data_IF_017706304328
#
_entry.id   IF_017706304328
#
_cell.length_a   1.000
_cell.length_b   1.000
_cell.length_c   1.000
_cell.angle_alpha   90.00
_cell.angle_beta   90.00
_cell.angle_gamma   90.00
#
_symmetry.space_group_name_H-M   'P 1'
#
loop_
_entity.id
_entity.type
_entity.pdbx_description
1 polymer ?
#
# COMPACT_ATOMS: atom_id res chain seq x y z
N UNK A 1 7.65 -4.58 21.72
CA UNK A 1 7.11 -5.06 20.33
C UNK A 1 7.52 -3.72 19.45
N UNK A 2 8.01 -3.86 18.33
CA UNK A 2 8.75 -3.22 17.22
C UNK A 2 8.07 -3.23 15.63
N UNK A 3 7.55 -2.28 15.23
CA UNK A 3 6.44 -1.92 13.95
C UNK A 3 6.55 -0.31 13.82
N UNK A 4 5.67 -0.46 12.47
CA UNK A 4 5.99 0.86 11.83
C UNK A 4 4.87 1.28 12.46
N UNK A 5 4.27 2.90 12.22
CA UNK A 5 2.58 3.11 12.57
C UNK A 5 1.83 3.36 11.27
N UNK A 6 2.86 3.47 10.30
CA UNK A 6 2.54 2.96 8.93
C UNK A 6 1.57 1.24 8.88
N UNK A 7 2.08 0.99 9.66
CA UNK A 7 1.70 -0.58 9.58
C UNK A 7 -0.13 -0.92 9.83
N UNK A 8 -0.61 -0.14 10.77
CA UNK A 8 -1.48 -0.19 11.82
C UNK A 8 -2.24 1.21 11.28
N UNK A 9 -2.18 2.19 10.23
CA UNK A 9 -2.26 3.52 9.98
C UNK A 9 -4.34 3.48 9.24
N UNK A 10 -4.47 2.02 9.09
CA UNK A 10 -5.58 1.81 8.11
C UNK A 10 -6.57 0.70 9.60
N UNK A 11 -6.10 0.51 9.97
CA UNK A 11 -6.64 -0.56 11.52
C UNK A 11 -7.40 0.20 12.17
N UNK A 12 -8.75 0.47 11.67
CA UNK A 12 -9.90 1.18 12.99
C UNK A 12 -9.99 0.59 13.72
N UNK A 13 -10.07 -0.91 14.04
CA UNK A 13 -10.38 -1.75 15.33
C UNK A 13 -9.50 -1.52 16.09
N UNK A 14 -9.82 -0.94 17.55
CA UNK A 14 -8.62 -1.02 18.91
C UNK A 14 -8.14 -2.65 19.13
N UNK A 15 -9.15 -3.59 19.13
CA UNK A 15 -8.87 -5.00 19.29
C UNK A 15 -8.07 -5.31 17.76
N UNK A 16 -8.39 -4.82 16.67
CA UNK A 16 -6.92 -5.26 14.87
C UNK A 16 -6.12 -4.81 15.05
N UNK A 17 -5.79 -3.30 15.61
CA UNK A 17 -4.38 -2.96 16.34
C UNK A 17 -3.33 -4.40 17.44
N UNK A 18 -4.80 -4.57 18.56
CA UNK A 18 -4.15 -5.17 19.35
C UNK A 18 -3.51 -6.88 19.18
N UNK A 19 -4.09 -6.91 18.48
CA UNK A 19 -3.85 -8.38 17.62
C UNK A 19 -3.04 -8.38 16.73
N UNK A 20 -2.59 -7.40 16.02
CA UNK A 20 -1.66 -6.99 14.93
C UNK A 20 -0.34 -7.03 16.03
N UNK A 21 -0.39 -6.12 17.07
CA UNK A 21 0.70 -6.29 18.35
C UNK A 21 0.90 -7.63 18.80
N UNK A 22 0.47 -8.78 18.64
CA UNK A 22 0.37 -9.90 19.69
C UNK A 22 0.81 -10.96 18.45
N UNK A 23 0.80 -10.78 16.89
CA UNK A 23 1.47 -11.52 16.19
C UNK A 23 2.63 -11.02 15.63
N UNK A 24 3.27 -9.44 15.68
CA UNK A 24 4.27 -9.02 15.43
C UNK A 24 5.26 -9.45 16.40
N UNK A 25 5.05 -9.28 17.86
CA UNK A 25 5.84 -9.74 18.48
C UNK A 25 6.60 -11.49 18.08
N UNK A 26 5.89 -12.23 17.24
CA UNK A 26 6.04 -13.51 16.86
C UNK A 26 6.35 -13.80 15.42
N UNK A 27 7.16 -12.76 14.79
CA UNK A 27 7.20 -12.13 13.63
C UNK A 27 7.84 -13.23 12.72
N UNK A 28 9.15 -13.85 13.64
CA UNK A 28 10.24 -14.38 13.28
C UNK A 28 9.90 -16.13 13.31
N UNK A 29 8.59 -16.50 14.11
CA UNK A 29 8.25 -18.00 14.36
C UNK A 29 7.00 -17.69 12.86
N UNK A 30 6.69 -16.54 12.81
CA UNK A 30 5.11 -16.60 11.72
C UNK A 30 4.11 -17.79 12.52
N UNK A 31 3.86 -18.05 13.44
CA UNK A 31 2.73 -19.07 14.02
C UNK A 31 2.50 -18.43 15.80
N UNK A 32 1.41 -18.23 15.97
CA UNK A 32 1.29 -18.22 17.60
C UNK A 32 -0.14 -18.71 17.89
N UNK A 33 -0.35 -19.57 18.98
CA UNK A 33 -1.14 -20.31 19.36
C UNK A 33 -1.32 -19.50 20.92
N UNK A 34 -2.79 -19.38 20.94
CA UNK A 34 -3.38 -18.60 22.03
C UNK A 34 -4.65 -19.36 22.25
N UNK A 35 -5.04 -19.20 23.75
CA UNK A 35 -6.34 -19.68 23.98
C UNK A 35 -7.37 -19.05 24.20
N UNK A 36 -8.83 -19.02 24.14
CA UNK A 36 -9.55 -17.64 23.95
C UNK A 36 -9.79 -17.47 24.88
N UNK A 37 -9.34 -17.85 26.42
CA UNK A 37 -9.76 -16.77 27.33
C UNK A 37 -8.44 -15.96 27.66
N UNK A 38 -7.46 -16.42 27.79
CA UNK A 38 -6.34 -15.70 27.58
C UNK A 38 -6.14 -14.13 26.26
N UNK A 39 -6.63 -15.01 25.28
CA UNK A 39 -7.29 -13.63 24.10
C UNK A 39 -8.18 -12.77 24.56
N UNK A 40 -9.00 -12.88 25.42
CA UNK A 40 -10.08 -12.03 25.38
C UNK A 40 -9.27 -11.17 26.68
N UNK A 41 -8.34 -11.86 27.69
CA UNK A 41 -8.00 -10.89 28.71
C UNK A 41 -6.99 -9.89 28.14
N UNK A 42 -6.63 -10.48 27.42
CA UNK A 42 -5.28 -9.46 26.63
C UNK A 42 -5.54 -8.33 25.54
N UNK A 43 -7.06 -8.53 25.36
CA UNK A 43 -7.97 -7.61 24.74
C UNK A 43 -8.61 -6.62 25.32
N UNK A 44 -8.74 -6.91 26.97
CA UNK A 44 -9.54 -6.13 27.77
C UNK A 44 -10.91 -6.58 27.44
N UNK A 45 -11.44 -7.54 27.00
CA UNK A 45 -13.15 -7.58 26.28
C UNK A 45 -13.84 -7.70 27.26
N UNK A 46 -13.41 -8.44 29.11
CA UNK A 46 -14.06 -8.14 30.07
C UNK A 46 -15.29 -9.65 29.60
N UNK A 47 -16.56 -9.12 29.94
CA UNK A 47 -17.89 -9.52 29.49
C UNK A 47 -18.35 -9.90 28.00
N UNK A 48 -17.93 -8.86 27.38
CA UNK A 48 -18.24 -8.63 26.08
C UNK A 48 -17.90 -9.64 24.89
N UNK A 49 -18.91 -9.81 24.57
CA UNK A 49 -19.36 -11.31 23.22
C UNK A 49 -18.95 -12.85 23.89
N UNK A 50 -20.11 -12.87 24.86
CA UNK A 50 -19.93 -14.20 25.57
C UNK A 50 -20.11 -15.25 25.01
N UNK A 51 -20.78 -15.06 24.00
CA UNK A 51 -20.79 -16.07 22.61
C UNK A 51 -19.37 -16.57 22.11
N UNK A 52 -19.26 -17.53 21.51
CA UNK A 52 -18.03 -17.50 20.71
C UNK A 52 -18.23 -17.01 19.33
N UNK A 53 -19.34 -17.65 18.84
CA UNK A 53 -19.79 -16.75 17.69
C UNK A 53 -19.57 -15.96 17.19
N UNK A 54 -19.50 -14.72 18.21
CA UNK A 54 -19.74 -13.19 18.14
C UNK A 54 -18.46 -12.43 18.30
N UNK A 55 -17.68 -13.57 19.44
CA UNK A 55 -16.34 -13.08 19.45
C UNK A 55 -15.38 -13.22 18.44
N UNK A 56 -15.60 -14.39 17.84
CA UNK A 56 -15.14 -15.04 16.46
C UNK A 56 -15.57 -13.72 15.21
N UNK A 57 -16.91 -13.42 14.83
CA UNK A 57 -17.02 -12.44 13.94
C UNK A 57 -16.61 -11.09 14.36
N UNK A 58 -17.01 -10.30 15.21
CA UNK A 58 -16.70 -9.35 15.96
C UNK A 58 -14.97 -8.73 16.08
N UNK A 59 -14.16 -9.25 16.35
CA UNK A 59 -12.93 -9.56 16.71
C UNK A 59 -12.08 -10.29 16.16
N UNK A 60 -12.24 -11.77 16.26
CA UNK A 60 -10.93 -12.05 15.34
C UNK A 60 -10.77 -12.16 13.48
N UNK A 61 -12.18 -11.88 13.21
CA UNK A 61 -12.80 -12.13 11.86
C UNK A 61 -12.12 -10.23 11.19
N UNK A 62 -12.88 -9.95 12.10
CA UNK A 62 -12.86 -8.44 11.61
C UNK A 62 -11.39 -7.71 11.95
N UNK A 63 -10.76 -8.71 12.94
CA UNK A 63 -8.87 -7.64 12.95
C UNK A 63 -8.27 -8.42 11.85
N UNK A 64 -8.61 -9.69 11.46
CA UNK A 64 -7.97 -10.94 10.62
C UNK A 64 -7.87 -9.92 9.19
N UNK A 65 -8.73 -9.44 8.68
CA UNK A 65 -9.78 -8.50 7.13
C UNK A 65 -8.80 -7.52 7.70
N UNK A 66 -8.58 -6.77 8.71
CA UNK A 66 -8.16 -5.82 8.81
C UNK A 66 -6.69 -5.49 8.55
N UNK A 67 -6.12 -6.39 8.94
CA UNK A 67 -4.68 -6.86 9.14
C UNK A 67 -4.16 -6.93 7.53
N UNK A 68 -5.07 -7.90 7.43
CA UNK A 68 -4.73 -8.38 5.45
C UNK A 68 -4.97 -7.65 4.80
N UNK A 69 -5.90 -6.16 4.78
CA UNK A 69 -6.14 -5.01 3.99
C UNK A 69 -5.21 -4.06 4.28
N UNK A 70 -4.91 -3.67 5.31
CA UNK A 70 -4.25 -2.29 5.49
C UNK A 70 -2.47 -2.14 5.84
N UNK A 71 -2.29 -3.96 5.95
CA UNK A 71 -0.95 -3.53 6.82
C UNK A 71 0.18 -4.56 5.99
N UNK A 72 1.51 -4.93 5.96
CA UNK A 72 2.30 -5.64 5.43
C UNK A 72 2.43 -7.07 5.58
N UNK A 73 1.55 -7.51 6.92
CA UNK A 73 1.47 -8.62 7.21
C UNK A 73 -0.25 -9.58 6.21
N UNK A 74 0.31 -10.47 5.93
CA UNK A 74 -0.27 -11.57 5.61
C UNK A 74 -0.97 -12.69 6.90
N UNK A 75 -2.30 -13.01 7.44
CA UNK A 75 -2.70 -13.36 8.67
C UNK A 75 -4.01 -14.86 7.90
N UNK A 76 -4.16 -15.51 8.96
CA UNK A 76 -4.95 -16.44 8.90
C UNK A 76 -5.16 -17.63 10.18
N UNK A 77 -5.88 -18.27 9.91
CA UNK A 77 -6.34 -18.73 11.34
C UNK A 77 -7.20 -19.87 11.47
N UNK A 78 -6.72 -20.40 12.44
CA UNK A 78 -7.22 -22.17 12.51
C UNK A 78 -7.57 -22.03 14.01
N UNK A 79 -9.19 -22.92 14.40
CA UNK A 79 -9.41 -23.55 16.04
C UNK A 79 -9.65 -24.30 16.24
N UNK A 80 -8.90 -24.77 17.48
CA UNK A 80 -8.58 -26.05 18.12
C UNK A 80 -9.37 -26.25 19.05
N UNK A 81 -10.53 -26.92 19.17
CA UNK A 81 -11.89 -27.55 19.74
C UNK A 81 -11.02 -28.49 20.96
N UNK A 82 -11.86 -28.85 22.36
CA UNK A 82 -11.57 -29.96 22.68
C UNK A 82 -13.47 -30.24 23.27
N UNK A 83 -13.99 -31.16 22.26
CA UNK A 83 -14.92 -31.76 22.35
C UNK A 83 -15.82 -30.57 21.44
N UNK A 84 -16.86 -30.24 22.14
CA UNK A 84 -17.85 -29.21 21.15
C UNK A 84 -17.26 -27.85 21.34
N UNK A 85 -16.47 -27.74 22.32
CA UNK A 85 -15.78 -26.13 22.63
C UNK A 85 -14.60 -25.65 22.26
N UNK A 86 -14.31 -24.66 21.36
CA UNK A 86 -13.28 -23.87 20.54
C UNK A 86 -12.59 -23.40 22.34
N UNK A 87 -11.48 -23.99 22.30
CA UNK A 87 -10.73 -23.62 23.52
C UNK A 87 -9.15 -22.81 22.59
N UNK A 88 -8.89 -23.04 21.30
CA UNK A 88 -7.64 -21.76 21.40
C UNK A 88 -6.96 -21.58 19.85
N UNK A 89 -6.75 -20.66 19.41
CA UNK A 89 -6.67 -20.12 18.08
C UNK A 89 -5.21 -20.37 17.80
N UNK A 90 -5.08 -20.97 16.77
CA UNK A 90 -3.63 -21.02 15.97
C UNK A 90 -3.80 -19.59 14.92
N UNK A 91 -3.04 -18.40 14.98
CA UNK A 91 -2.70 -17.85 14.04
C UNK A 91 -1.28 -18.26 13.21
N UNK A 92 -1.10 -18.14 11.92
CA UNK A 92 -0.23 -18.23 10.78
C UNK A 92 -0.59 -16.69 9.87
N UNK A 93 0.88 -16.51 10.06
CA UNK A 93 1.29 -15.45 9.42
C UNK A 93 2.42 -15.25 9.08
N UNK A 94 2.79 -14.48 7.84
CA UNK A 94 4.01 -14.00 6.97
C UNK A 94 3.91 -12.55 6.61
N UNK A 95 4.96 -12.33 6.39
CA UNK A 95 4.89 -11.06 5.85
C UNK A 95 4.20 -11.08 3.99
N UNK A 96 3.66 -10.21 3.79
CA UNK A 96 3.79 -10.05 2.34
C UNK A 96 5.09 -9.49 1.63
N UNK A 97 5.24 -10.52 0.81
CA UNK A 97 6.46 -9.95 0.18
C UNK A 97 5.84 -8.98 -0.69
N UNK A 98 6.31 -7.49 -0.46
CA UNK A 98 6.52 -6.31 -1.03
C UNK A 98 6.69 -6.67 -2.82
N UNK A 99 5.78 -7.45 -3.26
CA UNK A 99 5.48 -6.85 -4.60
C UNK A 99 5.39 -5.07 -4.40
N UNK A 100 6.33 -4.45 -4.61
CA UNK A 100 6.76 -3.32 -5.20
C UNK A 100 5.43 -2.62 -5.52
N UNK A 101 4.76 -2.24 -4.67
CA UNK A 101 3.40 -1.36 -4.81
C UNK A 101 4.08 -0.37 -4.00
N UNK A 102 5.15 -0.17 -3.70
CA UNK A 102 5.64 1.17 -3.90
C UNK A 102 4.81 1.84 -5.40
N UNK A 103 4.03 2.93 -5.15
CA UNK A 103 3.33 3.79 -5.94
C UNK A 103 4.90 4.52 -6.10
N UNK A 104 5.89 4.27 -6.35
CA UNK A 104 7.39 4.93 -6.58
C UNK A 104 6.63 5.35 -8.66
N UNK A 105 5.64 6.23 -8.87
CA UNK A 105 5.93 7.42 -9.71
C UNK A 105 6.81 7.44 -9.73
N UNK A 106 8.27 7.48 -9.73
CA UNK A 106 9.43 7.72 -9.95
C UNK A 106 9.95 6.65 -11.09
N UNK A 107 9.37 5.24 -11.56
CA UNK A 107 9.66 4.61 -12.46
C UNK A 107 8.26 3.92 -13.09
N UNK A 108 7.63 4.88 -13.34
CA UNK A 108 6.49 4.49 -14.80
C UNK A 108 7.06 5.57 -15.80
N UNK A 109 7.82 4.60 -16.50
CA UNK A 109 8.25 4.57 -18.02
C UNK A 109 6.82 5.09 -19.01
N UNK A 110 6.26 5.94 -19.37
CA UNK A 110 4.90 5.90 -20.03
C UNK A 110 5.46 5.63 -21.40
N UNK A 111 5.23 4.77 -22.05
CA UNK A 111 4.89 4.12 -23.42
C UNK A 111 4.23 5.42 -24.27
N UNK A 112 4.18 6.72 -24.87
CA UNK A 112 4.05 7.76 -25.72
C UNK A 112 3.91 7.42 -27.22
N UNK A 113 2.58 7.39 -27.62
CA UNK A 113 2.56 7.41 -28.69
C UNK A 113 3.25 8.46 -29.94
N UNK A 114 3.47 8.25 -31.09
CA UNK A 114 3.96 9.35 -32.01
C UNK A 114 3.24 10.76 -31.98
N UNK A 115 1.82 10.05 -31.79
CA UNK A 115 0.73 11.30 -31.59
C UNK A 115 1.12 11.94 -30.41
N UNK A 116 1.17 11.17 -29.40
CA UNK A 116 0.68 11.88 -28.20
C UNK A 116 2.56 12.96 -27.73
N UNK A 117 3.25 12.40 -28.52
CA UNK A 117 4.90 13.05 -27.98
C UNK A 117 4.52 14.11 -29.29
N UNK A 118 4.17 14.08 -30.00
CA UNK A 118 4.07 15.08 -30.53
C UNK A 118 3.12 16.13 -30.11
N UNK A 119 1.57 15.98 -29.45
CA UNK A 119 0.83 16.68 -29.09
C UNK A 119 1.56 17.45 -27.94
N UNK A 120 2.30 16.45 -26.80
CA UNK A 120 2.67 16.86 -25.63
C UNK A 120 3.66 18.16 -25.73
N UNK A 121 5.23 17.29 -26.48
CA UNK A 121 6.00 18.14 -27.16
C UNK A 121 5.40 19.88 -27.68
N UNK A 122 4.54 19.74 -28.45
CA UNK A 122 4.19 21.20 -28.43
C UNK A 122 3.57 22.02 -27.26
N UNK A 123 2.99 21.44 -26.56
CA UNK A 123 2.81 22.18 -25.39
C UNK A 123 3.20 22.25 -24.27
N UNK A 124 4.42 21.53 -23.94
CA UNK A 124 5.20 21.54 -23.22
C UNK A 124 6.42 22.82 -23.23
N UNK A 125 6.81 22.97 -24.93
CA UNK A 125 7.47 23.93 -25.45
C UNK A 125 7.07 25.45 -25.00
N UNK A 126 5.46 25.60 -24.87
CA UNK A 126 5.04 27.13 -24.88
C UNK A 126 4.45 26.96 -23.11
N UNK A 127 5.28 26.10 -22.29
CA UNK A 127 4.75 26.22 -20.84
C UNK A 127 6.07 26.84 -20.51
N UNK A 128 6.01 28.32 -19.85
CA UNK A 128 6.68 29.44 -18.99
C UNK A 128 7.84 28.07 -18.44
N UNK A 129 7.14 27.89 -17.55
CA UNK A 129 7.60 26.53 -16.32
C UNK A 129 9.46 25.69 -16.94
N UNK A 130 9.04 25.86 -18.39
CA UNK A 130 9.68 24.74 -19.41
C UNK A 130 10.77 25.82 -20.08
N UNK A 131 10.72 27.18 -19.74
CA UNK A 131 11.13 27.67 -20.55
C UNK A 131 12.96 27.67 -20.73
N UNK A 132 13.21 27.24 -19.22
CA UNK A 132 14.62 27.49 -18.76
C UNK A 132 15.69 26.42 -19.88
N UNK A 133 15.00 25.10 -20.15
CA UNK A 133 15.36 24.37 -21.53
C UNK A 133 15.27 24.65 -22.77
N UNK A 134 15.05 26.24 -23.14
CA UNK A 134 15.41 27.03 -24.19
C UNK A 134 16.76 27.35 -24.12
N UNK A 135 17.70 27.32 -25.20
CA UNK A 135 18.51 28.18 -25.52
C UNK A 135 18.22 29.66 -25.69
N UNK A 136 19.26 31.28 -25.41
CA UNK A 136 18.84 32.43 -25.69
C UNK A 136 18.59 32.56 -26.89
N UNK A 137 17.15 33.34 -27.35
CA UNK A 137 16.69 32.85 -28.39
C UNK A 137 16.14 32.03 -29.44
N UNK A 138 16.25 30.79 -28.70
CA UNK A 138 15.83 29.97 -29.46
C UNK A 138 13.99 30.15 -29.42
N UNK A 139 13.70 29.18 -31.41
CA UNK A 139 12.06 29.24 -30.98
C UNK A 139 11.30 28.35 -30.46
N UNK A 140 10.43 28.67 -30.20
CA UNK A 140 9.19 27.60 -29.92
C UNK A 140 9.44 25.84 -30.68
N UNK A 141 9.40 26.13 -31.16
CA UNK A 141 9.00 24.91 -32.64
C UNK A 141 10.48 23.71 -32.35
N UNK A 142 11.53 24.92 -32.28
CA UNK A 142 13.25 23.68 -32.00
C UNK A 142 12.95 23.27 -30.48
N UNK A 143 12.28 24.33 -29.91
CA UNK A 143 12.41 23.54 -28.36
C UNK A 143 11.72 22.38 -28.32
N UNK A 144 10.17 22.44 -28.75
CA UNK A 144 9.19 21.28 -29.39
C UNK A 144 9.75 20.19 -29.24
N UNK A 145 11.00 20.11 -30.45
CA UNK A 145 11.46 18.95 -31.22
C UNK A 145 12.65 18.20 -30.00
N UNK A 146 13.12 18.98 -29.26
CA UNK A 146 14.35 18.83 -28.34
C UNK A 146 13.26 18.18 -27.08
N UNK A 147 12.44 18.94 -26.74
CA UNK A 147 11.47 17.76 -25.80
C UNK A 147 10.65 16.58 -26.35
N UNK A 148 10.24 16.79 -27.42
CA UNK A 148 9.69 15.24 -28.11
C UNK A 148 10.77 13.85 -27.81
N UNK A 149 11.94 14.36 -28.55
CA UNK A 149 12.83 13.38 -28.26
C UNK A 149 13.37 13.16 -26.63
N UNK A 150 12.98 14.51 -25.50
CA UNK A 150 13.63 14.10 -24.26
C UNK A 150 12.15 13.20 -23.57
N UNK A 151 11.33 13.65 -24.24
CA UNK A 151 10.06 12.04 -23.82
C UNK A 151 10.11 10.89 -24.54
N UNK A 152 11.06 10.90 -25.17
CA UNK A 152 11.42 9.01 -26.01
C UNK A 152 12.28 8.58 -24.72
N UNK A 153 13.09 9.91 -24.26
CA UNK A 153 14.02 8.87 -23.18
C UNK A 153 13.72 8.63 -21.94
N UNK A 154 13.58 7.16 -21.26
CA UNK A 154 12.94 6.90 -20.27
C UNK A 154 13.38 7.94 -18.93
N UNK A 155 15.11 8.09 -18.91
CA UNK A 155 15.42 9.16 -18.00
C UNK A 155 14.98 10.04 -18.15
N UNK A 156 14.64 10.86 -19.43
CA UNK A 156 14.06 12.47 -19.66
C UNK A 156 13.08 12.34 -19.26
N UNK A 157 12.41 11.62 -19.31
CA UNK A 157 10.73 11.72 -19.79
C UNK A 157 10.45 11.72 -18.21
N UNK A 158 11.08 11.47 -17.33
CA UNK A 158 10.54 11.60 -15.76
C UNK A 158 10.40 12.61 -15.00
N UNK A 159 10.88 13.63 -15.91
CA UNK A 159 11.12 15.38 -15.30
C UNK A 159 9.87 15.82 -15.97
N UNK A 160 9.00 15.24 -17.14
CA UNK A 160 7.67 15.93 -17.31
C UNK A 160 6.56 15.09 -16.70
N UNK A 161 6.69 14.60 -16.26
CA UNK A 161 5.81 13.87 -15.54
C UNK A 161 4.49 14.41 -15.04
N UNK A 162 4.73 15.19 -13.54
CA UNK A 162 3.79 16.55 -13.63
C UNK A 162 2.93 17.09 -14.50
N UNK A 163 3.87 17.70 -15.85
CA UNK A 163 3.42 18.65 -16.14
C UNK A 163 2.36 17.53 -17.39
N UNK A 164 2.64 16.12 -17.83
CA UNK A 164 1.73 15.43 -18.60
C UNK A 164 0.27 14.92 -17.96
N UNK A 165 0.71 15.23 -16.25
CA UNK A 165 -0.77 14.96 -15.99
C UNK A 165 -1.36 16.30 -15.70
N UNK A 166 -0.95 17.23 -15.08
CA UNK A 166 -1.58 18.57 -15.30
C UNK A 166 -2.44 18.81 -17.20
N UNK A 167 -1.34 18.45 -18.27
CA UNK A 167 -1.88 18.58 -19.46
C UNK A 167 -3.21 17.60 -19.68
N UNK A 168 -3.67 16.59 -18.67
CA UNK A 168 -4.22 15.08 -18.93
C UNK A 168 -4.03 13.87 -19.05
N UNK A 169 -2.93 14.21 -19.15
CA UNK A 169 -2.58 12.47 -19.23
C UNK A 169 -2.59 11.52 -18.34
N UNK A 170 -3.44 10.56 -18.31
CA UNK A 170 -4.19 9.50 -17.97
C UNK A 170 -2.97 8.19 -17.89
N UNK A 171 -1.77 8.22 -17.69
CA UNK A 171 -1.01 6.70 -18.12
C UNK A 171 -0.61 6.32 -16.90
#
# INVERSE_FOLDING_TARGET
>A
TKYALSDIAGINSGYGIRIYELLVQYRQIGKREISVESLRSMLELGKKYPLFADFKKRVIDTAVDQINECSPLSVSYEQKKTGRKVTHILFSFKEKSKSINQQSEQDKVYKLTDAQINMFGNQLSRLHELSHLAAQGESYDVLASRIKEMLKDPIQQKQFIPHLRNLGFKG
#
